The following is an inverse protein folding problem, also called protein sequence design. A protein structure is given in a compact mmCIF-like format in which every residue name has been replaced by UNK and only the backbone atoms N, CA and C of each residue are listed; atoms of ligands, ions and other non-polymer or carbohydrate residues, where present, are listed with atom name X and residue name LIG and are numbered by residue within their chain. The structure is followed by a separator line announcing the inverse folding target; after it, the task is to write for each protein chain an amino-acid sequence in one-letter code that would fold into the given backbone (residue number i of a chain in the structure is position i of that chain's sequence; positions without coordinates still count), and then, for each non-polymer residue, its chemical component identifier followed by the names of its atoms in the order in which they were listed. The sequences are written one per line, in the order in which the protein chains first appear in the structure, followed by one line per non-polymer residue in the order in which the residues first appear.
data_IF_110924099654
#
_entry.id   IF_110924099654
#
_cell.length_a   1.000
_cell.length_b   1.000
_cell.length_c   1.000
_cell.angle_alpha   90.00
_cell.angle_beta   90.00
_cell.angle_gamma   90.00
#
_symmetry.space_group_name_H-M   'P 1'
#
loop_
_entity.id
_entity.type
_entity.pdbx_description
1 polymer ?
#
# COMPACT_ATOMS: atom_id res chain seq x y z
N UNK A 1 -1.86 -11.62 2.81
CA UNK A 1 -1.09 -12.22 1.78
C UNK A 1 -1.35 -13.37 1.00
N UNK A 2 -1.62 -13.55 -0.24
CA UNK A 2 -2.22 -14.50 -1.00
C UNK A 2 -1.49 -15.97 -0.22
N UNK A 3 -2.14 -17.12 0.16
CA UNK A 3 -1.73 -18.35 0.00
C UNK A 3 -0.82 -18.07 1.04
N UNK A 4 -0.03 -17.49 1.99
CA UNK A 4 0.57 -17.37 3.34
C UNK A 4 2.14 -16.87 2.44
N UNK A 5 2.47 -16.84 1.86
CA UNK A 5 3.58 -16.09 0.72
C UNK A 5 3.93 -14.56 1.07
N UNK A 6 5.44 -14.81 2.36
CA UNK A 6 5.53 -13.40 2.25
C UNK A 6 6.53 -12.93 1.55
N UNK A 7 7.14 -13.98 0.77
CA UNK A 7 8.06 -13.27 -0.62
C UNK A 7 7.91 -13.57 -1.78
N UNK A 8 8.53 -12.64 -2.55
CA UNK A 8 8.27 -12.91 -4.00
C UNK A 8 9.40 -12.35 -4.72
N UNK A 9 10.18 -13.75 -5.33
CA UNK A 9 11.15 -13.28 -6.36
C UNK A 9 11.55 -13.52 -7.31
N UNK A 10 11.81 -11.94 -8.05
CA UNK A 10 11.48 -11.71 -9.13
C UNK A 10 12.55 -12.13 -10.52
N UNK A 11 12.05 -12.11 -11.57
CA UNK A 11 13.19 -13.02 -12.52
C UNK A 11 14.56 -12.29 -12.59
N UNK A 12 14.53 -11.29 -12.41
CA UNK A 12 15.85 -10.72 -12.32
C UNK A 12 16.41 -10.64 -10.56
N UNK A 13 16.30 -11.79 -9.93
CA UNK A 13 16.85 -12.40 -8.40
C UNK A 13 16.38 -11.19 -7.36
N UNK A 14 15.49 -10.21 -7.22
CA UNK A 14 15.42 -9.57 -6.35
C UNK A 14 14.37 -9.95 -5.66
N UNK A 15 13.96 -10.20 -4.15
CA UNK A 15 13.63 -10.42 -3.29
C UNK A 15 12.53 -9.26 -2.74
N UNK A 16 11.51 -9.52 -3.14
CA UNK A 16 10.04 -8.66 -2.28
C UNK A 16 9.28 -9.01 -1.21
N UNK A 17 9.11 -8.31 -0.40
CA UNK A 17 8.26 -8.77 0.92
C UNK A 17 7.19 -7.99 0.35
N UNK A 18 5.64 -9.42 0.66
CA UNK A 18 4.15 -9.22 0.09
C UNK A 18 4.16 -8.19 1.45
N UNK A 19 4.54 -7.00 1.25
CA UNK A 19 3.70 -6.12 2.43
C UNK A 19 3.57 -4.94 1.87
N UNK A 20 2.16 -4.61 2.01
CA UNK A 20 1.28 -3.40 1.77
C UNK A 20 2.42 -2.07 2.34
N UNK A 21 2.51 -1.64 3.66
CA UNK A 21 3.53 -1.22 4.29
C UNK A 21 4.62 -1.14 4.20
N UNK A 22 4.97 -2.05 3.75
CA UNK A 22 6.91 -2.26 4.22
C UNK A 22 7.63 -2.06 2.68
N UNK A 23 6.69 -2.23 1.60
CA UNK A 23 6.99 -2.38 0.24
C UNK A 23 6.26 -1.48 -0.47
N UNK A 24 4.88 -1.67 -0.84
CA UNK A 24 3.96 -1.06 -1.83
C UNK A 24 3.99 0.35 -1.64
N UNK A 25 3.65 1.00 -0.19
CA UNK A 25 3.63 2.21 0.07
C UNK A 25 4.40 2.93 0.33
N UNK A 26 5.78 2.51 0.20
CA UNK A 26 7.42 3.29 0.25
C UNK A 26 7.29 4.30 -1.17
N UNK A 27 7.00 3.56 -2.31
CA UNK A 27 6.90 4.31 -3.52
C UNK A 27 5.23 4.53 -3.67
N UNK A 28 3.81 4.12 -3.68
CA UNK A 28 2.06 4.47 -3.50
C UNK A 28 2.16 4.77 -2.21
N UNK A 29 2.49 5.47 -1.57
CA UNK A 29 2.05 6.31 -0.50
C UNK A 29 1.01 7.33 -0.52
N UNK A 30 0.46 7.52 -1.81
CA UNK A 30 -0.63 8.61 -1.85
C UNK A 30 -1.80 7.69 -1.42
N UNK A 31 -2.69 7.49 -0.60
CA UNK A 31 -3.67 7.10 -0.54
C UNK A 31 -5.01 8.14 -1.13
N UNK A 32 -5.28 8.81 -1.90
CA UNK A 32 -6.21 9.57 -2.73
C UNK A 32 -5.89 8.65 -3.99
N UNK A 33 -5.23 8.28 -5.04
CA UNK A 33 -4.76 7.84 -5.95
C UNK A 33 -4.84 6.54 -5.90
N UNK A 34 -4.15 5.85 -4.73
CA UNK A 34 -4.48 3.88 -4.84
C UNK A 34 -5.93 3.47 -3.90
N UNK A 35 -5.75 4.13 -2.38
CA UNK A 35 -6.60 3.85 -1.72
C UNK A 35 -8.13 3.94 -1.86
N UNK A 36 -8.02 5.23 -2.01
CA UNK A 36 -9.78 5.96 -2.19
C UNK A 36 -10.13 5.37 -3.67
N UNK A 37 -9.45 4.94 -4.75
CA UNK A 37 -10.10 4.67 -6.15
C UNK A 37 -10.88 3.66 -5.39
N UNK A 38 -10.38 2.20 -4.91
CA UNK A 38 -11.46 1.23 -4.89
C UNK A 38 -12.08 1.41 -3.68
N UNK A 39 -11.80 2.03 -2.87
CA UNK A 39 -12.29 1.90 -1.29
C UNK A 39 -13.96 2.82 -1.63
N UNK A 40 -13.49 4.01 -2.43
CA UNK A 40 -15.28 4.62 -2.44
C UNK A 40 -15.68 4.02 -3.40
N UNK A 41 -15.04 3.42 -4.80
CA UNK A 41 -16.22 2.75 -5.89
C UNK A 41 -16.66 1.62 -4.89
N UNK A 42 -16.14 0.99 -4.56
CA UNK A 42 -16.79 0.08 -3.22
C UNK A 42 -17.47 0.45 -2.08
N UNK A 43 -17.80 1.46 -1.81
CA UNK A 43 -18.48 2.09 -1.39
C UNK A 43 -17.80 1.09 0.33
N UNK A 44 -16.70 0.92 1.05
CA UNK A 44 -16.54 0.49 1.95
C UNK A 44 -15.58 1.97 2.92
N UNK A 45 -15.72 1.92 4.28
CA UNK A 45 -14.59 2.73 4.90
C UNK A 45 -13.42 2.08 5.54
N UNK A 46 -12.55 1.53 5.27
CA UNK A 46 -11.56 1.12 5.76
C UNK A 46 -11.09 1.77 7.03
N UNK A 47 -10.90 1.28 8.37
CA UNK A 47 -9.93 1.96 9.55
C UNK A 47 -8.54 2.24 9.28
N UNK A 48 -7.56 2.66 8.14
CA UNK A 48 -6.67 2.16 8.32
C UNK A 48 -5.77 3.27 8.77
N UNK A 49 -6.02 4.61 8.70
CA UNK A 49 -4.80 5.59 9.28
C UNK A 49 -5.59 5.87 10.84
N UNK A 50 -6.62 5.55 11.54
CA UNK A 50 -6.71 5.67 13.00
C UNK A 50 -5.40 4.69 13.47
N UNK A 51 -4.83 3.84 13.04
CA UNK A 51 -3.41 3.18 13.30
C UNK A 51 -2.27 3.81 12.63
N UNK A 52 -2.65 3.55 11.28
CA UNK A 52 -1.29 4.13 10.12
C UNK A 52 -1.43 5.74 10.25
N UNK A 53 -0.48 6.47 11.03
CA UNK A 53 -0.35 7.64 10.54
C UNK A 53 0.21 8.34 9.26
N UNK A 54 -0.72 8.84 8.40
CA UNK A 54 -0.46 9.26 7.01
C UNK A 54 0.76 10.28 7.76
N UNK A 55 1.85 9.93 6.69
CA UNK A 55 2.98 10.26 6.64
C UNK A 55 2.80 12.01 5.63
N UNK A 56 2.72 13.19 6.59
CA UNK A 56 2.62 14.58 6.02
C UNK A 56 2.54 14.55 4.37
N UNK A 57 1.56 14.56 3.77
CA UNK A 57 1.47 14.30 2.35
C UNK A 57 2.49 15.50 1.95
N UNK A 58 3.43 15.11 1.36
CA UNK A 58 4.00 16.25 0.29
C UNK A 58 3.09 16.58 -0.99
N UNK A 59 2.30 17.36 -0.97
CA UNK A 59 1.99 17.70 -2.14
C UNK A 59 3.15 18.04 -2.75
N UNK A 60 3.70 17.40 -3.92
CA UNK A 60 4.44 18.29 -4.82
C UNK A 60 3.66 19.59 -5.29
N UNK A 61 4.55 20.57 -4.66
CA UNK A 61 4.72 21.82 -5.25
C UNK A 61 4.58 21.83 -6.11
#
# INVERSE_FOLDING_TARGET
VRNGMREYKAPNGKVYNMSLQNECLRCHSNKAQFCDQCHNYMAVAPYCFTCHVEPLQKEKM
#
